data_IF_243127826748
#
_entry.id   IF_243127826748
#
_cell.length_a   1.000
_cell.length_b   1.000
_cell.length_c   1.000
_cell.angle_alpha   90.00
_cell.angle_beta   90.00
_cell.angle_gamma   90.00
#
_symmetry.space_group_name_H-M   'P 1'
#
loop_
_entity.id
_entity.type
_entity.pdbx_description
1 polymer ?
#
# COMPACT_ATOMS: atom_id res chain seq x y z
N UNK A 1 -0.49 -6.62 -17.48
CA UNK A 1 -1.71 -6.01 -16.63
C UNK A 1 -2.87 -7.36 -16.99
N UNK A 2 -3.54 -8.03 -15.90
CA UNK A 2 -4.18 -8.97 -15.80
C UNK A 2 -6.14 -8.60 -15.94
N UNK A 3 -6.57 -7.99 -16.42
CA UNK A 3 -8.07 -8.05 -16.34
C UNK A 3 -9.11 -8.53 -15.16
N UNK A 4 -8.13 -9.76 -14.60
CA UNK A 4 -8.86 -9.96 -13.60
C UNK A 4 -8.62 -9.30 -12.20
N UNK A 5 -7.65 -8.60 -12.10
CA UNK A 5 -7.04 -7.66 -11.50
C UNK A 5 -6.88 -6.31 -11.72
N UNK A 6 -8.34 -6.14 -12.23
CA UNK A 6 -7.77 -4.45 -12.77
C UNK A 6 -9.03 -4.05 -12.19
N UNK A 7 -9.22 -2.88 -11.39
CA UNK A 7 -10.19 -1.81 -11.23
C UNK A 7 -10.55 -0.60 -12.74
N UNK A 8 -11.71 -0.42 -12.81
CA UNK A 8 -11.77 0.29 -14.43
C UNK A 8 -10.66 1.74 -14.15
N UNK A 9 -11.52 2.28 -13.07
CA UNK A 9 -11.02 3.74 -12.58
C UNK A 9 -9.24 3.43 -13.21
N UNK A 10 -8.37 2.64 -12.58
CA UNK A 10 -7.07 2.68 -12.48
C UNK A 10 -6.87 2.42 -13.53
N UNK A 11 -7.23 1.36 -14.44
CA UNK A 11 -7.41 1.12 -16.16
C UNK A 11 -7.41 2.39 -16.95
N UNK A 12 -8.49 3.26 -16.72
CA UNK A 12 -8.89 4.65 -17.51
C UNK A 12 -7.62 5.45 -17.22
N UNK A 13 -6.52 5.90 -15.92
CA UNK A 13 -5.61 6.25 -16.25
C UNK A 13 -4.64 6.23 -16.79
N UNK A 14 -4.16 4.60 -17.04
CA UNK A 14 -3.51 4.34 -18.06
C UNK A 14 -3.55 3.79 -20.12
N UNK A 15 -5.12 4.20 -19.99
CA UNK A 15 -5.49 4.17 -21.68
C UNK A 15 -4.40 5.04 -22.19
N UNK A 16 -4.48 4.32 -23.40
CA UNK A 16 -3.92 5.45 -24.35
C UNK A 16 -4.51 6.82 -24.52
N UNK A 17 -5.81 6.88 -24.95
CA UNK A 17 -6.80 7.90 -25.14
C UNK A 17 -6.59 8.88 -23.80
N UNK A 18 -6.70 8.24 -22.45
CA UNK A 18 -6.13 9.12 -21.56
C UNK A 18 -4.60 10.10 -21.83
N UNK A 19 -3.38 8.61 -22.70
CA UNK A 19 -2.25 9.48 -22.23
C UNK A 19 -2.00 10.49 -23.50
N UNK A 20 -3.08 10.09 -24.37
CA UNK A 20 -3.09 11.23 -25.56
C UNK A 20 -4.03 12.56 -25.36
N UNK A 21 -4.72 12.48 -24.65
CA UNK A 21 -5.64 13.91 -23.87
C UNK A 21 -4.38 14.67 -23.10
N UNK A 22 -3.72 13.95 -22.15
CA UNK A 22 -2.78 14.32 -21.47
C UNK A 22 -1.20 14.94 -22.01
N UNK A 23 -1.40 14.53 -23.29
CA UNK A 23 -0.03 15.17 -24.40
C UNK A 23 -1.16 16.25 -24.94
N UNK A 24 -1.81 16.48 -25.15
CA UNK A 24 -2.87 17.46 -26.09
C UNK A 24 -2.94 18.60 -25.08
N UNK A 25 -3.11 18.29 -24.07
CA UNK A 25 -3.04 19.39 -23.35
C UNK A 25 -2.01 19.91 -22.49
N UNK A 26 -0.45 19.14 -22.75
CA UNK A 26 0.23 20.05 -22.59
C UNK A 26 0.91 20.59 -23.48
N UNK A 27 0.76 20.41 -24.67
CA UNK A 27 0.77 21.11 -26.02
C UNK A 27 -0.11 22.13 -25.89
N UNK A 28 -1.24 22.30 -25.61
CA UNK A 28 -2.02 22.80 -25.99
C UNK A 28 -1.64 24.46 -24.85
N UNK A 29 -1.22 24.12 -23.45
CA UNK A 29 -1.22 25.31 -22.45
C UNK A 29 0.01 25.65 -22.73
N UNK A 30 1.01 24.74 -23.53
CA UNK A 30 2.51 25.59 -23.84
C UNK A 30 2.02 26.56 -24.76
N UNK A 31 1.50 26.05 -25.67
CA UNK A 31 0.80 27.14 -26.86
C UNK A 31 0.31 27.90 -26.14
N UNK A 32 -0.72 28.40 -25.32
CA UNK A 32 -1.49 29.69 -24.17
C UNK A 32 -0.51 30.30 -24.15
N UNK A 33 0.53 30.39 -23.13
CA UNK A 33 1.87 30.65 -22.33
C UNK A 33 2.64 30.92 -23.56
N UNK A 34 3.02 30.36 -25.08
CA UNK A 34 3.64 30.96 -25.78
C UNK A 34 3.18 32.30 -26.63
N UNK A 35 1.85 32.03 -26.36
CA UNK A 35 0.33 33.21 -26.89
C UNK A 35 0.37 34.72 -26.49
N UNK A 36 0.51 34.04 -25.08
CA UNK A 36 0.63 34.73 -23.84
C UNK A 36 2.06 36.26 -23.75
N UNK A 37 3.02 35.21 -24.36
CA UNK A 37 4.28 36.20 -24.19
C UNK A 37 5.44 36.24 -25.59
N UNK A 38 3.65 36.46 -26.83
CA UNK A 38 3.79 37.07 -27.78
C UNK A 38 4.92 36.18 -28.93
N UNK A 39 5.21 35.00 -28.58
CA UNK A 39 5.84 34.12 -29.56
C UNK A 39 5.10 33.55 -30.20
N UNK A 40 4.01 33.39 -30.44
CA UNK A 40 2.63 32.35 -31.29
C UNK A 40 1.32 33.86 -31.38
N UNK A 41 0.75 33.78 -32.69
CA UNK A 41 -0.14 34.31 -32.70
C UNK A 41 -1.23 33.83 -31.27
N UNK A 42 -1.88 34.67 -30.76
CA UNK A 42 -3.21 34.39 -29.76
C UNK A 42 -4.67 33.76 -30.42
N UNK A 43 -4.60 33.62 -31.72
CA UNK A 43 -5.59 33.20 -32.53
C UNK A 43 -5.13 31.80 -32.90
N UNK A 44 -3.74 31.23 -33.22
CA UNK A 44 -3.21 30.06 -33.27
C UNK A 44 -3.41 29.23 -32.16
N UNK A 45 -3.34 29.98 -31.25
CA UNK A 45 -3.34 29.11 -29.69
C UNK A 45 -4.70 28.83 -29.26
N UNK A 46 -5.90 29.63 -29.51
CA UNK A 46 -7.04 29.73 -29.65
C UNK A 46 -7.89 28.62 -30.79
N UNK A 47 -7.32 28.36 -31.76
CA UNK A 47 -7.42 27.27 -32.54
C UNK A 47 -6.86 25.82 -32.39
N UNK A 48 -6.00 25.99 -31.87
CA UNK A 48 -5.11 24.44 -31.52
C UNK A 48 -6.18 24.24 -30.27
N UNK A 49 -6.36 24.98 -29.21
CA UNK A 49 -7.44 24.69 -28.09
C UNK A 49 -8.87 23.76 -28.99
N UNK A 50 -9.83 24.97 -29.40
CA UNK A 50 -10.75 24.36 -29.83
C UNK A 50 -10.87 23.70 -30.62
N UNK A 51 -9.94 23.30 -31.46
CA UNK A 51 -9.82 22.00 -32.39
C UNK A 51 -9.34 20.66 -31.91
N UNK A 52 -8.49 20.59 -31.16
CA UNK A 52 -7.73 19.73 -30.43
C UNK A 52 -8.66 19.14 -29.13
N UNK A 53 -9.68 20.20 -28.67
CA UNK A 53 -9.98 19.55 -27.49
C UNK A 53 -11.36 19.29 -28.09
N UNK A 54 -11.66 19.35 -29.22
CA UNK A 54 -13.12 18.46 -30.20
C UNK A 54 -12.29 17.18 -30.45
N UNK A 55 -11.08 17.15 -30.81
CA UNK A 55 -10.62 15.94 -31.22
C UNK A 55 -10.47 14.86 -30.77
N UNK A 56 -11.03 13.53 -31.27
CA UNK A 56 -11.08 12.57 -31.15
C UNK A 56 -9.59 11.23 -31.27
N UNK A 57 -9.13 11.53 -30.56
CA UNK A 57 -7.74 10.44 -30.54
C UNK A 57 -7.72 9.35 -31.13
N UNK A 58 -7.67 8.98 -32.46
CA UNK A 58 -7.42 7.77 -33.11
C UNK A 58 -6.30 6.94 -32.98
N UNK A 59 -6.25 6.37 -31.83
CA UNK A 59 -5.16 5.30 -31.47
C UNK A 59 -3.95 4.49 -32.27
N UNK A 60 -5.77 3.33 -33.07
CA UNK A 60 -4.88 3.06 -34.45
C UNK A 60 -4.38 4.26 -35.54
N UNK A 61 -5.09 5.09 -36.02
CA UNK A 61 -4.24 6.29 -36.35
C UNK A 61 -3.01 6.38 -36.25
N UNK A 62 -3.05 6.89 -34.89
CA UNK A 62 -1.53 7.24 -34.48
C UNK A 62 -0.37 6.03 -34.35
N UNK A 63 -0.68 4.50 -34.66
CA UNK A 63 -0.01 3.70 -34.75
C UNK A 63 0.40 3.34 -36.12
N UNK A 64 -0.65 3.16 -36.71
CA UNK A 64 -0.09 3.86 -38.37
C UNK A 64 1.31 4.78 -38.72
N UNK A 65 0.72 5.80 -38.33
CA UNK A 65 1.67 7.02 -38.40
C UNK A 65 3.26 7.01 -37.39
N UNK A 66 3.16 6.28 -36.81
CA UNK A 66 4.34 5.96 -35.91
C UNK A 66 4.96 4.27 -36.69
N UNK A 67 4.61 3.70 -37.08
CA UNK A 67 5.21 2.42 -37.94
C UNK A 67 5.59 3.26 -38.92
N UNK A 68 5.58 4.25 -39.44
CA UNK A 68 6.69 4.73 -40.61
C UNK A 68 7.71 6.03 -39.87
N UNK A 69 7.51 6.76 -39.25
CA UNK A 69 7.83 8.01 -38.64
C UNK A 69 8.99 6.95 -37.16
N UNK A 70 8.53 5.42 -36.54
CA UNK A 70 9.36 5.50 -35.59
C UNK A 70 9.00 5.96 -34.42
N UNK A 71 8.98 7.09 -34.10
CA UNK A 71 8.40 8.38 -33.07
C UNK A 71 7.29 8.44 -32.31
N UNK A 72 6.94 7.97 -31.28
CA UNK A 72 5.48 7.87 -30.91
C UNK A 72 5.41 9.42 -30.90
N UNK A 73 5.41 11.14 -30.04
CA UNK A 73 5.19 11.93 -30.12
C UNK A 73 5.38 12.37 -31.61
N UNK A 74 5.93 12.36 -32.49
CA UNK A 74 6.42 12.65 -33.81
C UNK A 74 4.95 12.04 -34.54
N UNK A 75 4.42 10.84 -34.30
CA UNK A 75 3.22 10.33 -34.67
C UNK A 75 1.51 11.26 -34.00
N UNK A 76 1.82 11.07 -32.68
CA UNK A 76 0.43 12.10 -32.49
C UNK A 76 0.72 13.10 -33.14
N UNK A 77 1.94 14.25 -33.05
CA UNK A 77 1.66 15.54 -33.23
C UNK A 77 1.26 15.75 -34.86
N UNK A 78 1.63 14.53 -35.66
CA UNK A 78 1.16 14.32 -36.95
C UNK A 78 -0.20 14.24 -36.87
N UNK A 79 -0.92 13.52 -36.35
CA UNK A 79 -2.38 13.35 -36.18
C UNK A 79 -3.07 14.09 -35.84
N UNK A 80 -2.12 14.78 -34.86
CA UNK A 80 -3.20 16.12 -34.36
C UNK A 80 -3.10 17.18 -35.36
N UNK A 81 -2.34 17.20 -36.05
CA UNK A 81 -2.35 18.41 -37.22
C UNK A 81 -3.42 17.95 -38.28
N UNK A 82 -3.89 16.99 -38.61
CA UNK A 82 -5.11 16.40 -39.13
C UNK A 82 -6.61 16.86 -38.67
N UNK A 83 -6.64 17.49 -37.51
CA UNK A 83 -7.63 18.48 -37.07
C UNK A 83 -7.56 19.71 -36.82
N UNK A 84 -5.78 19.83 -36.32
CA UNK A 84 -5.96 21.89 -36.23
C UNK A 84 -5.50 22.41 -37.53
N UNK A 85 -5.08 21.84 -38.45
CA UNK A 85 -4.47 22.27 -40.00
C UNK A 85 -3.38 23.22 -40.22
N UNK A 86 -3.28 24.67 -40.44
CA UNK A 86 -2.10 25.16 -41.02
C UNK A 86 -1.37 25.75 -39.27
N UNK A 87 -2.36 25.63 -38.17
CA UNK A 87 -1.84 26.51 -36.91
C UNK A 87 -0.83 25.41 -36.08
N UNK A 88 -1.27 24.15 -36.68
CA UNK A 88 -0.03 23.05 -36.24
C UNK A 88 0.93 23.15 -36.07
N UNK A 89 1.47 24.36 -37.34
CA UNK A 89 2.93 24.53 -37.31
C UNK A 89 3.36 25.25 -35.69
N UNK A 90 2.69 25.75 -35.03
CA UNK A 90 3.16 26.31 -33.68
C UNK A 90 2.49 25.53 -32.42
N UNK A 91 2.42 24.16 -32.85
CA UNK A 91 2.41 22.87 -31.73
C UNK A 91 4.09 22.67 -31.71
N UNK A 92 4.29 22.50 -30.21
CA UNK A 92 5.35 21.78 -29.96
C UNK A 92 6.41 22.45 -30.36
N UNK A 93 6.46 24.03 -29.99
CA UNK A 93 7.64 25.19 -30.68
C UNK A 93 8.64 25.31 -29.04
N UNK A 94 9.71 24.67 -29.48
CA UNK A 94 10.81 24.85 -28.12
C UNK A 94 10.89 23.64 -27.54
N UNK A 95 10.19 22.84 -27.55
CA UNK A 95 9.60 21.62 -26.43
C UNK A 95 10.88 20.25 -27.33
N UNK A 96 11.22 19.30 -26.20
CA UNK A 96 11.23 18.26 -26.44
C UNK A 96 10.51 16.80 -26.42
N UNK A 97 10.20 15.62 -27.43
CA UNK A 97 9.58 14.88 -26.91
C UNK A 97 9.23 14.68 -24.98
N UNK A 98 10.28 14.30 -24.08
CA UNK A 98 10.60 14.30 -22.80
C UNK A 98 9.82 15.35 -22.33
N UNK A 99 9.44 16.43 -22.76
CA UNK A 99 8.74 17.35 -21.95
C UNK A 99 7.12 16.84 -21.69
N UNK A 100 6.59 16.37 -22.92
CA UNK A 100 5.52 15.82 -23.42
C UNK A 100 5.36 14.28 -22.57
N UNK A 101 6.52 13.27 -22.29
CA UNK A 101 6.34 12.41 -22.02
C UNK A 101 6.37 11.98 -20.41
N UNK A 102 7.58 13.18 -20.38
CA UNK A 102 7.90 12.82 -18.40
C UNK A 102 6.61 13.38 -18.14
N UNK A 103 5.97 14.43 -18.06
CA UNK A 103 5.41 15.77 -17.41
C UNK A 103 3.61 14.65 -17.49
N UNK A 104 3.25 14.13 -18.91
CA UNK A 104 2.02 12.68 -18.60
C UNK A 104 2.38 12.16 -17.69
N UNK A 105 3.70 11.04 -17.61
CA UNK A 105 3.85 10.03 -16.41
C UNK A 105 3.67 10.75 -15.15
N UNK A 106 4.20 11.83 -15.02
CA UNK A 106 4.12 12.49 -13.59
C UNK A 106 2.44 12.71 -12.99
N UNK A 107 1.91 13.11 -14.32
CA UNK A 107 0.19 13.24 -13.65
C UNK A 107 -0.47 12.19 -13.81
N UNK A 108 -0.26 11.13 -14.72
CA UNK A 108 -0.48 9.66 -14.27
C UNK A 108 -0.18 8.96 -13.12
N UNK A 109 0.73 9.02 -12.81
CA UNK A 109 1.21 8.61 -11.43
C UNK A 109 0.87 9.90 -10.16
N UNK A 110 0.43 10.76 -10.34
CA UNK A 110 -0.07 11.81 -9.42
C UNK A 110 -1.39 11.07 -9.29
N UNK A 111 -2.66 10.95 -10.49
CA UNK A 111 -3.66 10.28 -10.06
C UNK A 111 -4.03 9.03 -9.61
N UNK A 112 -3.13 8.23 -10.47
CA UNK A 112 -2.94 6.52 -9.61
C UNK A 112 -2.73 6.73 -7.99
N UNK A 113 -2.18 7.73 -7.78
CA UNK A 113 -1.86 7.99 -6.41
C UNK A 113 -2.71 8.47 -5.73
N UNK A 114 -4.09 9.27 -5.75
CA UNK A 114 -5.28 9.80 -5.70
C UNK A 114 -5.99 8.37 -5.01
N UNK A 115 -6.25 8.24 -6.54
CA UNK A 115 -7.07 6.65 -6.27
C UNK A 115 -6.51 5.73 -4.76
N UNK A 116 -5.26 5.28 -4.71
CA UNK A 116 -4.43 4.67 -4.09
C UNK A 116 -4.65 5.10 -2.68
N UNK A 117 -4.91 6.39 -2.11
CA UNK A 117 -4.54 7.08 -1.17
C UNK A 117 -6.20 7.10 -0.86
N UNK A 118 -7.64 7.13 -1.73
CA UNK A 118 -8.87 7.19 -1.89
C UNK A 118 -9.00 5.39 -1.28
N UNK A 119 -8.55 4.62 -1.52
CA UNK A 119 -8.36 3.04 -1.29
C UNK A 119 -7.57 2.52 0.39
N UNK A 120 -6.64 3.38 0.36
CA UNK A 120 -6.09 3.25 1.76
C UNK A 120 -6.58 4.03 2.55
N UNK A 121 -7.51 4.95 2.76
CA UNK A 121 -8.56 5.43 3.71
C UNK A 121 -9.83 4.66 3.85
N UNK A 122 -9.98 3.65 2.34
CA UNK A 122 -11.08 2.17 2.88
C UNK A 122 -10.60 1.24 4.08
N UNK A 123 -9.17 1.07 3.45
CA UNK A 123 -8.89 -0.44 4.51
C UNK A 123 -8.45 0.71 6.07
N UNK A 124 -8.14 1.83 6.37
CA UNK A 124 -8.08 2.39 7.55
C UNK A 124 -9.52 2.45 8.06
N UNK A 125 -10.52 2.70 7.27
CA UNK A 125 -11.78 3.07 8.23
C UNK A 125 -12.06 1.18 8.29
N UNK A 126 -11.95 0.25 7.58
CA UNK A 126 -12.27 -0.80 8.52
C UNK A 126 -11.55 -1.39 9.28
N UNK A 127 -10.40 -1.00 9.79
CA UNK A 127 -9.20 -1.64 10.39
C UNK A 127 -9.33 -1.06 11.70
N UNK A 128 -9.94 0.71 11.82
CA UNK A 128 -10.70 0.98 12.58
C UNK A 128 -11.86 0.16 13.33
N UNK A 129 -12.92 0.63 12.25
CA UNK A 129 -14.06 -0.42 12.92
C UNK A 129 -13.61 -1.78 13.40
N UNK A 130 -13.22 -2.69 13.06
CA UNK A 130 -12.66 -4.23 13.82
C UNK A 130 -11.94 -3.61 14.91
N UNK A 131 -10.87 -2.85 15.02
CA UNK A 131 -10.50 -2.74 16.59
C UNK A 131 -10.83 -1.93 17.36
N UNK A 132 -12.25 -1.20 17.48
CA UNK A 132 -13.35 -0.93 18.42
C UNK A 132 -13.86 -2.15 18.47
N UNK A 133 -14.61 -2.82 17.37
CA UNK A 133 -15.20 -3.95 17.54
C UNK A 133 -14.49 -4.77 18.49
N UNK A 134 -13.88 -5.55 18.43
CA UNK A 134 -12.90 -6.40 19.33
C UNK A 134 -11.96 -5.69 20.05
N UNK A 135 -12.10 -4.75 20.58
CA UNK A 135 -11.07 -3.90 21.45
C UNK A 135 -10.84 -5.01 22.70
N UNK A 136 -12.13 -5.50 23.74
CA UNK A 136 -12.04 -6.61 24.93
C UNK A 136 -11.81 -7.98 24.41
N UNK A 137 -11.95 -8.65 22.89
CA UNK A 137 -11.97 -9.96 22.49
C UNK A 137 -10.91 -10.42 22.82
N UNK A 138 -10.56 -11.34 24.14
CA UNK A 138 -9.38 -11.42 24.17
C UNK A 138 -9.04 -12.53 23.58
N UNK A 139 -7.43 -12.80 23.23
CA UNK A 139 -6.78 -14.31 22.34
C UNK A 139 -5.52 -14.27 23.15
N UNK A 140 -5.16 -15.49 22.99
CA UNK A 140 -3.52 -15.92 22.73
C UNK A 140 -2.02 -15.23 22.26
N UNK A 141 -1.45 -14.05 22.78
CA UNK A 141 -0.48 -13.85 21.95
C UNK A 141 0.67 -14.77 21.51
N UNK A 142 1.26 -14.83 20.29
CA UNK A 142 2.21 -16.04 19.82
C UNK A 142 3.34 -15.38 19.39
N UNK A 143 4.37 -15.92 20.19
CA UNK A 143 6.18 -15.45 19.67
C UNK A 143 6.46 -16.46 19.34
N UNK A 144 7.11 -16.48 18.04
CA UNK A 144 7.77 -17.66 17.32
C UNK A 144 6.45 -18.56 17.30
N UNK A 145 5.66 -18.69 17.10
CA UNK A 145 4.65 -19.33 17.05
C UNK A 145 3.86 -20.32 17.80
N UNK A 146 4.38 -19.92 19.07
CA UNK A 146 4.24 -20.19 20.52
C UNK A 146 3.52 -19.48 21.82
N UNK A 147 2.40 -20.00 22.50
CA UNK A 147 1.57 -19.32 23.27
C UNK A 147 2.88 -18.48 24.28
N UNK A 148 2.05 -16.99 23.94
CA UNK A 148 3.08 -16.52 25.15
C UNK A 148 2.17 -15.58 26.12
N UNK A 149 1.73 -14.22 26.41
CA UNK A 149 0.59 -13.69 27.06
C UNK A 149 -0.87 -13.63 26.42
N UNK A 150 -1.30 -13.35 26.97
CA UNK A 150 -2.89 -12.83 26.57
C UNK A 150 -2.95 -11.76 25.88
N UNK A 151 -3.54 -11.07 24.89
CA UNK A 151 -3.38 -9.49 24.29
C UNK A 151 -5.11 -9.90 23.57
N UNK A 152 -5.30 -8.57 23.10
CA UNK A 152 -6.98 -8.64 22.07
C UNK A 152 -6.86 -8.92 20.73
N UNK A 153 -7.86 -9.63 19.96
CA UNK A 153 -7.74 -9.36 18.85
C UNK A 153 -8.28 -7.20 18.28
N UNK A 154 -9.16 -6.38 18.96
CA UNK A 154 -8.65 -4.86 18.71
C UNK A 154 -7.10 -4.90 18.48
N UNK A 155 -6.55 -4.91 19.54
CA UNK A 155 -4.75 -4.80 19.52
C UNK A 155 -4.34 -5.39 18.37
N UNK A 156 -4.73 -6.19 17.89
CA UNK A 156 -4.33 -7.00 16.59
C UNK A 156 -4.64 -5.83 15.30
N UNK A 157 -5.38 -5.17 15.25
CA UNK A 157 -6.40 -4.47 14.13
C UNK A 157 -5.74 -3.16 14.30
N UNK A 158 -5.19 -2.72 15.63
CA UNK A 158 -5.14 -1.45 16.20
C UNK A 158 -3.88 -1.27 15.90
N UNK A 159 -2.91 -2.39 15.56
CA UNK A 159 -1.23 -2.67 14.83
C UNK A 159 -1.77 -2.55 13.37
N UNK A 160 -1.79 -2.80 12.68
CA UNK A 160 -2.11 -2.74 11.69
C UNK A 160 -2.65 -1.19 10.82
N UNK A 161 -3.58 -0.90 11.60
CA UNK A 161 -4.12 0.66 11.54
C UNK A 161 -3.40 1.84 11.73
N UNK A 162 -2.27 1.23 13.13
CA UNK A 162 -1.11 1.67 12.92
C UNK A 162 0.56 2.08 11.80
N UNK A 163 0.26 0.73 11.13
CA UNK A 163 1.08 0.30 10.20
C UNK A 163 0.66 1.11 9.09
N UNK A 164 -0.57 1.00 8.65
CA UNK A 164 -1.20 1.42 7.20
C UNK A 164 -1.18 3.05 7.50
N UNK A 165 -1.40 3.81 8.55
CA UNK A 165 -1.39 5.46 9.03
C UNK A 165 0.33 5.88 8.19
N UNK A 166 1.12 5.15 8.56
CA UNK A 166 2.50 5.29 8.71
C UNK A 166 2.70 5.41 7.19
N UNK A 167 1.76 4.14 6.49
CA UNK A 167 1.97 4.10 4.68
C UNK A 167 1.01 5.17 3.94
N UNK A 168 -0.01 5.38 4.84
CA UNK A 168 -0.40 6.77 3.95
C UNK A 168 0.42 7.66 4.27
N UNK A 169 0.71 8.28 4.96
CA UNK A 169 1.76 9.54 5.02
C UNK A 169 2.79 9.01 4.43
N UNK A 170 3.22 8.26 3.77
CA UNK A 170 4.54 8.05 2.94
C UNK A 170 3.81 8.35 1.78
N UNK A 171 3.29 7.99 1.21
CA UNK A 171 2.09 8.12 -0.28
C UNK A 171 1.59 9.32 -0.20
N UNK A 172 1.36 10.30 0.97
CA UNK A 172 1.18 11.34 0.66
C UNK A 172 1.93 12.61 0.07
N UNK A 173 2.99 11.79 1.02
CA UNK A 173 4.95 12.56 0.54
C UNK A 173 5.04 12.17 -0.71
N UNK A 174 5.66 10.90 -1.05
CA UNK A 174 5.33 10.32 -2.47
C UNK A 174 4.98 10.90 -3.66
N UNK A 175 3.45 11.39 -3.25
CA UNK A 175 2.55 11.83 -4.24
C UNK A 175 2.91 13.21 -4.24
N UNK A 176 3.70 13.78 -3.57
CA UNK A 176 3.81 15.46 -3.77
C UNK A 176 4.95 15.54 -4.58
N UNK A 177 5.78 14.54 -3.92
CA UNK A 177 7.27 14.78 -4.81
C UNK A 177 6.73 14.22 -6.29
N UNK A 178 6.56 12.93 -6.50
CA UNK A 178 6.16 12.65 -7.94
C UNK A 178 5.38 14.06 -9.08
N UNK A 179 4.40 14.57 -8.37
CA UNK A 179 3.66 16.12 -9.03
C UNK A 179 4.22 17.10 -9.25
N UNK A 180 5.77 16.66 -10.55
CA UNK A 180 6.78 17.31 -11.03
C UNK A 180 6.23 17.11 -12.04
N UNK A 181 6.58 18.44 -12.89
CA UNK A 181 6.53 18.55 -14.65
C UNK A 181 7.83 19.47 -15.07
N UNK A 182 8.26 19.32 -16.65
CA UNK A 182 9.57 20.02 -17.23
C UNK A 182 8.82 20.09 -18.79
N UNK A 183 8.90 21.28 -18.90
CA UNK A 183 9.11 21.78 -20.39
C UNK A 183 10.14 23.25 -20.86
N UNK A 184 11.41 22.07 -20.75
CA UNK A 184 12.53 22.96 -20.61
C UNK A 184 13.83 22.66 -21.64
N UNK A 185 13.07 21.77 -22.78
CA UNK A 185 13.66 21.79 -24.09
C UNK A 185 14.50 20.16 -23.78
N UNK A 186 15.15 20.33 -25.16
CA UNK A 186 16.46 19.11 -25.64
C UNK A 186 17.36 18.87 -24.28
N UNK A 187 17.60 20.01 -23.43
CA UNK A 187 18.94 19.34 -22.48
C UNK A 187 18.59 20.10 -20.85
N UNK A 188 17.08 20.65 -20.97
CA UNK A 188 16.81 21.29 -19.64
C UNK A 188 17.48 22.75 -19.06
N UNK A 189 17.87 23.46 -20.84
CA UNK A 189 18.49 24.93 -20.48
C UNK A 189 17.57 25.95 -20.97
N UNK A 190 16.50 25.32 -21.51
CA UNK A 190 15.21 26.49 -22.17
C UNK A 190 15.73 27.12 -22.88
N UNK A 191 16.86 26.62 -24.01
CA UNK A 191 17.47 27.50 -25.23
C UNK A 191 16.52 28.20 -26.08
N UNK A 192 15.21 27.63 -26.81
CA UNK A 192 14.85 27.29 -27.55
C UNK A 192 12.87 27.67 -26.74
N UNK A 193 13.13 27.77 -25.54
CA UNK A 193 11.30 27.68 -24.95
C UNK A 193 11.76 28.89 -23.88
N UNK A 194 10.65 29.86 -23.26
CA UNK A 194 10.71 30.44 -21.89
C UNK A 194 10.35 29.47 -21.18
N UNK A 195 11.25 29.55 -19.65
CA UNK A 195 10.71 29.22 -18.47
C UNK A 195 9.35 29.45 -18.38
N UNK A 196 8.72 30.12 -18.31
CA UNK A 196 7.50 31.07 -17.84
C UNK A 196 6.46 30.03 -18.54
N UNK A 197 6.80 29.21 -19.63
CA UNK A 197 5.97 28.04 -20.06
C UNK A 197 5.57 26.81 -19.36
N UNK A 198 6.51 26.49 -18.79
CA UNK A 198 6.84 25.59 -18.20
C UNK A 198 6.07 25.77 -16.75
N UNK A 199 6.41 26.83 -15.90
CA UNK A 199 5.42 26.72 -15.10
C UNK A 199 3.89 27.19 -15.18
N UNK A 200 3.51 27.69 -16.38
CA UNK A 200 2.42 27.84 -16.69
C UNK A 200 1.94 25.99 -16.83
N UNK A 201 2.16 25.61 -17.67
CA UNK A 201 1.77 24.27 -18.42
C UNK A 201 1.93 23.36 -16.74
N UNK A 202 3.02 23.69 -15.72
CA UNK A 202 2.82 23.03 -14.23
C UNK A 202 1.54 23.08 -13.43
N UNK A 203 1.11 24.53 -13.57
CA UNK A 203 -0.24 24.70 -12.59
C UNK A 203 -0.72 24.67 -13.31
N UNK A 204 -1.21 24.80 -14.77
CA UNK A 204 -2.69 23.86 -14.97
C UNK A 204 -2.71 22.26 -14.86
N UNK A 205 -1.75 21.63 -14.71
CA UNK A 205 -1.84 20.05 -14.45
C UNK A 205 -1.51 19.87 -12.90
N UNK A 206 -1.79 21.12 -11.81
CA UNK A 206 -1.12 20.95 -10.72
C UNK A 206 -0.14 20.01 -10.69
N UNK A 207 0.85 20.60 -11.20
CA UNK A 207 2.34 19.94 -10.98
C UNK A 207 3.49 21.49 -10.47
N UNK A 208 3.96 20.72 -9.80
CA UNK A 208 5.52 21.94 -9.73
C UNK A 208 5.94 21.56 -11.04
N UNK A 209 7.02 22.85 -11.16
CA UNK A 209 8.16 22.90 -12.01
C UNK A 209 9.26 22.38 -11.57
N UNK A 210 10.09 21.46 -12.35
CA UNK A 210 11.15 20.79 -11.95
C UNK A 210 12.19 21.92 -11.51
N UNK A 211 12.90 21.80 -10.68
CA UNK A 211 13.86 23.05 -10.65
C UNK A 211 15.55 22.90 -11.19
N UNK A 212 15.43 21.34 -11.61
CA UNK A 212 16.70 21.42 -12.46
C UNK A 212 16.64 19.91 -13.42
N UNK A 213 15.92 20.21 -14.54
CA UNK A 213 16.08 18.91 -15.12
C UNK A 213 17.19 18.70 -16.44
N UNK A 214 17.29 17.48 -17.27
CA UNK A 214 18.48 17.70 -18.27
C UNK A 214 17.13 17.40 -19.00
N UNK A 215 17.67 16.48 -20.37
CA UNK A 215 16.59 16.02 -20.85
C UNK A 215 15.35 15.66 -20.35
N UNK A 216 15.15 14.90 -19.51
CA UNK A 216 14.24 13.90 -18.20
C UNK A 216 14.16 14.59 -17.23
N UNK A 217 12.63 14.33 -16.26
CA UNK A 217 12.64 14.76 -14.74
C UNK A 217 13.85 13.88 -14.43
N UNK A 218 14.81 14.09 -13.22
CA UNK A 218 15.69 12.87 -12.59
C UNK A 218 14.33 11.87 -11.31
N UNK A 219 15.41 10.52 -12.01
CA UNK A 219 14.40 9.35 -11.65
C UNK A 219 14.71 8.96 -9.94
N UNK A 220 15.18 9.87 -9.54
CA UNK A 220 15.04 9.59 -7.85
C UNK A 220 13.40 9.46 -7.55
N UNK A 221 12.87 10.55 -7.76
CA UNK A 221 10.89 10.76 -7.24
C UNK A 221 10.99 9.81 -8.02
N UNK A 222 10.79 9.08 -9.04
CA UNK A 222 9.72 7.88 -9.45
C UNK A 222 10.60 6.45 -8.37
N UNK A 223 11.75 6.24 -8.59
CA UNK A 223 12.05 5.22 -7.43
C UNK A 223 11.85 5.71 -6.02
N UNK A 224 11.77 6.29 -5.68
CA UNK A 224 10.94 6.60 -4.15
C UNK A 224 9.27 6.01 -4.30
N UNK A 225 8.60 6.93 -5.45
CA UNK A 225 7.24 6.69 -5.59
C UNK A 225 7.24 4.75 -5.58
N UNK A 226 7.87 4.63 -6.53
CA UNK A 226 7.92 2.69 -6.11
C UNK A 226 8.53 2.25 -5.07
N UNK A 227 9.46 2.44 -4.52
CA UNK A 227 9.94 2.26 -3.00
C UNK A 227 8.57 2.18 -2.09
N UNK A 228 7.75 3.29 -1.94
CA UNK A 228 6.90 3.55 -0.95
C UNK A 228 5.36 2.48 -1.34
N UNK A 229 4.95 2.48 -2.76
CA UNK A 229 4.04 1.07 -2.98
C UNK A 229 4.55 -0.30 -2.46
N UNK A 230 6.11 -0.43 -3.00
CA UNK A 230 6.51 -1.68 -2.21
C UNK A 230 6.72 -1.85 -0.99
N UNK A 231 6.70 -0.95 -0.09
CA UNK A 231 6.35 -0.84 1.73
C UNK A 231 4.73 -1.23 1.69
N UNK A 232 4.13 -0.51 1.06
CA UNK A 232 2.42 -0.82 0.65
C UNK A 232 2.30 -2.12 0.74
N UNK A 233 2.66 -2.77 0.01
CA UNK A 233 2.34 -4.13 -0.78
C UNK A 233 3.41 -4.87 0.61
N UNK A 234 4.17 -4.76 1.15
CA UNK A 234 4.53 -5.46 2.11
C UNK A 234 3.81 -5.72 3.35
N UNK A 235 3.18 -4.41 3.94
CA UNK A 235 2.41 -4.00 4.81
C UNK A 235 1.01 -5.07 4.82
N UNK A 236 0.27 -4.99 3.30
CA UNK A 236 -0.77 -5.67 2.83
C UNK A 236 -0.50 -7.87 3.22
N UNK A 237 0.96 -7.55 2.84
CA UNK A 237 1.04 -9.17 2.75
C UNK A 237 1.28 -9.25 4.65
N UNK A 238 1.67 -8.86 5.18
CA UNK A 238 1.31 -8.80 6.75
C UNK A 238 0.21 -8.72 7.50
N UNK A 239 -0.56 -8.20 6.83
CA UNK A 239 -2.18 -8.54 7.48
C UNK A 239 -2.57 -9.64 6.63
N UNK A 240 -2.42 -9.91 5.33
CA UNK A 240 -3.05 -11.00 4.60
C UNK A 240 -2.08 -12.61 5.41
N UNK A 241 -0.88 -12.42 5.90
CA UNK A 241 -0.40 -13.90 6.66
C UNK A 241 -0.94 -13.88 8.27
N UNK A 242 -0.82 -12.64 8.55
CA UNK A 242 -1.86 -12.90 10.09
C UNK A 242 -3.08 -13.29 9.76
N UNK A 243 -4.35 -13.23 9.34
CA UNK A 243 -5.44 -13.99 8.68
C UNK A 243 -5.00 -15.19 8.22
N UNK A 244 -4.26 -16.04 7.81
CA UNK A 244 -3.66 -16.92 7.04
C UNK A 244 -3.57 -17.83 8.07
N UNK A 245 -3.00 -17.33 8.73
CA UNK A 245 -2.19 -18.00 10.33
C UNK A 245 -3.35 -18.08 11.43
N UNK A 246 -4.65 -17.60 11.42
CA UNK A 246 -5.82 -17.32 12.40
C UNK A 246 -6.49 -18.41 11.80
N UNK A 247 -7.23 -18.34 10.37
CA UNK A 247 -7.52 -19.44 9.95
C UNK A 247 -7.02 -20.95 9.81
N UNK A 248 -6.26 -21.42 10.09
CA UNK A 248 -5.36 -22.63 10.29
C UNK A 248 -6.42 -23.39 10.80
N UNK A 249 -6.67 -24.82 10.52
CA UNK A 249 -7.14 -25.87 11.19
C UNK A 249 -7.73 -25.85 12.37
N UNK A 250 -5.87 -25.76 12.91
CA UNK A 250 -5.52 -25.94 14.29
C UNK A 250 -5.65 -24.80 15.34
N UNK A 251 -5.94 -23.59 14.82
CA UNK A 251 -6.03 -22.51 15.50
C UNK A 251 -7.07 -21.81 15.34
N UNK A 252 -8.26 -21.66 13.82
CA UNK A 252 -9.26 -21.31 13.76
C UNK A 252 -10.07 -20.17 14.75
N UNK A 253 -9.23 -18.96 14.75
CA UNK A 253 -9.89 -18.14 15.51
C UNK A 253 -10.38 -16.51 14.73
N UNK A 254 -9.94 -16.65 13.49
CA UNK A 254 -10.73 -15.95 12.53
C UNK A 254 -11.00 -17.01 10.82
N UNK A 255 -11.74 -16.67 9.94
CA UNK A 255 -11.94 -17.08 8.94
C UNK A 255 -11.90 -16.01 7.54
N UNK A 256 -11.75 -16.08 6.44
CA UNK A 256 -12.38 -15.30 5.48
C UNK A 256 -14.30 -15.13 5.03
N UNK A 257 -15.09 -13.92 5.18
CA UNK A 257 -16.18 -14.56 4.81
C UNK A 257 -16.36 -15.09 3.75
N UNK A 258 -17.18 -15.75 3.78
CA UNK A 258 -17.56 -17.66 2.65
C UNK A 258 -19.03 -16.97 2.32
N UNK A 259 -19.05 -16.86 1.17
CA UNK A 259 -20.73 -16.26 0.32
C UNK A 259 -21.47 -17.05 0.40
N UNK A 260 -22.60 -17.21 0.22
CA UNK A 260 -23.53 -18.64 -0.42
C UNK A 260 -23.42 -18.53 -1.59
N UNK A 261 -23.43 -19.89 -1.52
CA UNK A 261 -22.89 -20.58 -3.02
C UNK A 261 -21.70 -20.69 -3.21
N UNK A 262 -20.87 -20.28 -2.59
CA UNK A 262 -19.34 -20.06 -3.30
C UNK A 262 -18.52 -21.64 -3.00
N UNK A 263 -17.83 -21.91 -3.95
CA UNK A 263 -16.98 -23.39 -3.50
C UNK A 263 -15.85 -22.84 -3.23
N UNK A 264 -15.27 -23.68 -2.39
CA UNK A 264 -14.08 -23.77 -1.32
C UNK A 264 -13.27 -24.68 -1.85
N UNK A 265 -13.50 -25.88 -2.10
CA UNK A 265 -12.55 -27.01 -3.16
C UNK A 265 -13.40 -27.69 -3.94
N UNK A 266 -12.44 -28.11 -4.85
CA UNK A 266 -13.46 -29.08 -6.10
C UNK A 266 -13.05 -30.35 -5.48
N UNK A 267 -12.65 -30.69 -4.60
CA UNK A 267 -12.45 -32.57 -4.19
C UNK A 267 -13.82 -32.63 -2.93
N UNK A 268 -13.29 -31.50 -2.25
CA UNK A 268 -13.69 -31.14 -0.71
C UNK A 268 -14.94 -29.95 -0.32
N UNK A 269 -16.00 -30.06 -0.35
CA UNK A 269 -17.15 -29.51 -0.05
C UNK A 269 -16.63 -28.64 0.98
N UNK A 270 -16.95 -28.86 2.18
CA UNK A 270 -16.51 -28.91 3.70
C UNK A 270 -15.06 -27.15 3.33
N UNK A 271 -14.55 -27.63 2.62
CA UNK A 271 -13.37 -27.14 2.93
C UNK A 271 -13.27 -25.56 2.47
N UNK A 272 -12.96 -24.67 3.33
CA UNK A 272 -12.80 -23.04 2.92
C UNK A 272 -11.19 -22.82 3.12
N UNK A 273 -10.88 -22.44 2.51
CA UNK A 273 -9.56 -21.56 1.26
C UNK A 273 -9.20 -20.41 1.92
N UNK A 274 -8.36 -19.42 2.51
CA UNK A 274 -8.24 -18.48 2.51
C UNK A 274 -7.92 -17.82 0.87
N UNK A 275 -8.87 -18.27 0.27
CA UNK A 275 -8.26 -17.41 -1.04
C UNK A 275 -7.81 -15.99 -1.43
N UNK A 276 -8.69 -14.95 -0.91
CA UNK A 276 -8.30 -14.01 -0.74
C UNK A 276 -6.93 -13.46 -0.29
N UNK A 277 -7.16 -14.11 1.07
CA UNK A 277 -5.18 -13.56 1.70
C UNK A 277 -4.11 -14.04 0.95
N UNK A 278 -4.65 -15.23 0.46
CA UNK A 278 -3.27 -16.01 -0.49
C UNK A 278 -3.42 -15.08 -1.66
N UNK A 279 -4.39 -15.06 -2.27
CA UNK A 279 -4.11 -14.36 -3.50
C UNK A 279 -3.57 -12.30 -3.56
N UNK A 280 -3.75 -11.83 -2.09
CA UNK A 280 -3.16 -10.45 -2.07
C UNK A 280 -1.46 -11.13 -1.78
N UNK A 281 -1.47 -11.93 -0.66
CA UNK A 281 0.47 -12.45 -0.64
C UNK A 281 0.92 -12.58 -2.04
N UNK A 282 0.55 -13.52 -2.94
CA UNK A 282 1.22 -13.28 -4.73
C UNK A 282 1.24 -11.85 -5.16
N UNK A 283 -0.02 -10.97 -4.90
CA UNK A 283 -0.13 -9.52 -5.73
C UNK A 283 0.89 -8.81 -4.57
N UNK A 284 1.43 -8.84 -3.64
CA UNK A 284 2.55 -7.66 -3.04
C UNK A 284 3.86 -8.46 -3.17
N UNK A 285 3.82 -9.62 -3.87
CA UNK A 285 5.52 -9.42 -4.97
C UNK A 285 5.65 -9.12 -6.18
N UNK A 286 3.91 -8.81 -7.01
CA UNK A 286 3.92 -8.61 -8.36
C UNK A 286 4.62 -6.60 -7.54
N UNK A 287 4.31 -6.42 -6.76
CA UNK A 287 4.12 -4.66 -6.80
C UNK A 287 5.56 -4.39 -6.25
N UNK A 288 5.65 -5.18 -5.67
CA UNK A 288 7.84 -5.08 -5.25
C UNK A 288 8.52 -5.28 -6.11
N UNK A 289 8.05 -6.19 -6.86
CA UNK A 289 9.33 -6.44 -8.63
C UNK A 289 9.63 -5.34 -8.97
N UNK A 290 8.74 -4.59 -8.64
CA UNK A 290 8.85 -2.96 -9.55
C UNK A 290 10.18 -2.13 -8.82
N UNK A 291 10.27 -1.88 -8.15
CA UNK A 291 11.14 -1.27 -6.66
C UNK A 291 12.44 -1.08 -7.43
N UNK A 292 12.91 -2.23 -7.59
CA UNK A 292 14.65 -2.29 -8.09
C UNK A 292 14.45 -2.20 -9.72
N UNK A 293 13.83 -2.28 -10.81
CA UNK A 293 13.93 -1.26 -11.69
C UNK A 293 13.57 0.11 -12.08
N UNK A 294 13.09 0.69 -10.78
CA UNK A 294 12.72 1.71 -10.78
C UNK A 294 13.65 3.00 -9.96
N UNK A 295 14.69 1.85 -9.22
CA UNK A 295 15.46 2.23 -8.81
C UNK A 295 17.33 2.33 -9.57
N UNK A 296 16.63 1.35 -10.94
CA UNK A 296 17.83 1.28 -11.58
C UNK A 296 17.79 2.18 -12.48
N UNK A 297 16.40 3.05 -13.01
CA UNK A 297 16.33 4.07 -13.70
C UNK A 297 16.86 5.37 -13.09
N UNK A 298 17.56 5.25 -11.97
CA UNK A 298 18.52 6.70 -11.60
C UNK A 298 19.10 7.06 -11.98
N UNK A 299 20.34 5.90 -12.82
CA UNK A 299 21.35 6.08 -13.69
C UNK A 299 21.19 6.31 -14.85
N UNK A 300 21.23 7.17 -15.65
CA UNK A 300 20.91 7.22 -16.79
C UNK A 300 22.20 8.10 -17.63
N UNK A 301 22.56 7.77 -18.60
CA UNK A 301 23.56 8.49 -19.41
C UNK A 301 23.68 10.02 -19.70
N UNK A 302 24.42 10.87 -19.45
CA UNK A 302 24.36 12.25 -19.59
C UNK A 302 23.44 12.90 -19.17
N UNK A 303 22.92 13.63 -20.40
CA UNK A 303 21.35 14.01 -19.86
C UNK A 303 20.23 13.48 -20.53
N UNK A 304 20.09 11.76 -21.10
CA UNK A 304 19.31 10.92 -21.14
C UNK A 304 19.71 9.89 -22.14
N UNK A 305 19.88 8.83 -21.75
CA UNK A 305 19.23 7.07 -22.70
C UNK A 305 18.06 6.82 -22.08
N UNK A 306 17.86 6.34 -23.13
CA UNK A 306 16.56 5.58 -23.24
C UNK A 306 15.39 4.75 -22.36
N UNK A 307 16.89 3.86 -21.63
CA UNK A 307 16.79 2.80 -21.05
C UNK A 307 15.58 2.13 -19.77
N UNK A 308 15.13 3.82 -19.04
CA UNK A 308 13.84 3.70 -18.40
C UNK A 308 12.23 3.77 -19.14
N UNK A 309 12.48 4.05 -20.05
CA UNK A 309 11.16 4.07 -21.05
C UNK A 309 10.47 3.04 -20.59
N UNK A 310 11.02 1.81 -21.15
CA UNK A 310 10.62 0.26 -21.49
C UNK A 310 10.01 0.17 -20.32
N UNK A 311 10.71 0.03 -19.05
CA UNK A 311 10.78 0.21 -17.65
C UNK A 311 9.54 0.73 -17.07
N UNK A 312 9.41 1.90 -17.32
CA UNK A 312 8.11 2.65 -16.78
C UNK A 312 7.30 2.04 -17.25
N UNK A 313 6.84 2.45 -18.73
CA UNK A 313 5.69 1.66 -19.73
C UNK A 313 5.05 0.25 -19.07
N UNK A 314 5.79 -0.68 -18.47
CA UNK A 314 5.39 -1.71 -17.82
C UNK A 314 5.17 -1.28 -16.14
N UNK A 315 5.84 -0.77 -15.32
CA UNK A 315 5.81 -0.68 -13.97
C UNK A 315 4.91 0.01 -13.56
N UNK A 316 4.68 1.50 -14.30
CA UNK A 316 3.66 2.18 -14.06
C UNK A 316 2.24 1.68 -14.14
N UNK A 317 1.83 0.92 -15.02
CA UNK A 317 0.56 0.60 -15.07
C UNK A 317 0.09 -0.37 -14.36
N UNK A 318 1.24 -1.89 -14.05
CA UNK A 318 1.25 -2.95 -13.79
C UNK A 318 0.95 -2.87 -12.13
N UNK A 319 2.13 -2.08 -11.77
CA UNK A 319 1.93 -2.13 -9.92
C UNK A 319 1.27 -1.00 -9.61
N UNK A 320 0.76 0.00 -10.03
CA UNK A 320 -0.69 1.10 -9.58
C UNK A 320 -2.10 0.05 -10.01
N UNK A 321 -2.13 -0.64 -10.51
CA UNK A 321 -3.62 -1.46 -10.64
C UNK A 321 -3.43 -2.49 -9.66
N UNK A 322 -2.27 -3.18 -9.96
CA UNK A 322 -2.20 -4.80 -9.06
C UNK A 322 -2.49 -3.60 -7.69
N UNK A 323 -1.89 -3.01 -7.39
CA UNK A 323 -1.89 -2.15 -5.73
C UNK A 323 -3.27 -1.62 -5.21
N UNK A 324 -3.75 -1.26 -6.34
CA UNK A 324 -5.33 -0.68 -6.24
C UNK A 324 -6.08 -1.82 -6.28
N UNK A 325 -6.25 -2.66 -6.59
CA UNK A 325 -6.91 -3.73 -6.33
C UNK A 325 -6.74 -4.63 -5.17
N UNK A 326 -5.37 -4.90 -5.18
CA UNK A 326 -4.91 -5.44 -3.42
C UNK A 326 -5.79 -5.05 -2.10
N UNK A 327 -5.41 -3.52 -2.32
CA UNK A 327 -5.87 -2.33 -1.05
C UNK A 327 -7.19 -2.82 -1.22
N UNK A 328 -7.81 -2.22 -2.18
CA UNK A 328 -10.12 -2.85 -2.48
C UNK A 328 -10.00 -4.04 -1.78
N UNK A 329 -9.34 -5.27 -2.21
CA UNK A 329 -9.59 -6.25 -1.91
C UNK A 329 -9.52 -6.55 -0.63
N UNK A 330 -8.06 -5.95 0.35
CA UNK A 330 -7.71 -5.59 1.57
C UNK A 330 -9.17 -5.22 2.80
N UNK A 331 -9.12 -4.07 2.01
CA UNK A 331 -10.61 -3.80 2.74
C UNK A 331 -11.70 -4.60 2.72
N UNK A 332 -12.39 -5.32 1.77
CA UNK A 332 -13.24 -6.06 1.67
C UNK A 332 -13.14 -7.29 2.39
N UNK A 333 -11.75 -7.86 2.70
CA UNK A 333 -11.33 -8.82 3.42
C UNK A 333 -11.89 -8.59 4.99
N UNK A 334 -11.01 -7.28 5.23
CA UNK A 334 -10.72 -6.93 7.02
C UNK A 334 -12.40 -6.28 7.14
N UNK A 335 -13.00 -5.63 6.75
CA UNK A 335 -14.62 -5.40 6.78
C UNK A 335 -15.28 -6.75 7.17
N UNK A 336 -15.19 -7.55 6.32
CA UNK A 336 -16.45 -9.06 6.47
C UNK A 336 -15.55 -9.96 7.12
N UNK A 337 -14.27 -10.27 7.58
CA UNK A 337 -13.52 -11.05 8.28
C UNK A 337 -14.39 -11.40 9.51
N UNK A 338 -14.72 -13.05 9.67
CA UNK A 338 -15.28 -13.95 10.32
C UNK A 338 -14.03 -13.90 12.13
N UNK A 339 -14.81 -13.54 13.01
CA UNK A 339 -13.71 -13.95 14.28
C UNK A 339 -14.78 -15.04 15.29
N UNK A 340 -13.82 -15.70 15.73
CA UNK A 340 -14.06 -17.01 16.46
C UNK A 340 -13.81 -16.77 18.20
N UNK A 341 -14.65 -15.46 18.74
CA UNK A 341 -14.03 -15.52 20.43
C UNK A 341 -13.99 -16.80 21.09
N UNK A 342 -14.73 -17.40 20.77
CA UNK A 342 -14.92 -18.40 21.76
C UNK A 342 -13.33 -19.96 21.02
N UNK A 343 -13.02 -19.90 19.80
CA UNK A 343 -12.06 -20.57 19.71
C UNK A 343 -10.63 -20.03 20.03
N UNK A 344 -10.73 -18.46 20.26
CA UNK A 344 -9.97 -17.72 20.96
C UNK A 344 -9.28 -17.74 22.57
N UNK A 345 -10.72 -18.13 23.18
CA UNK A 345 -10.57 -18.42 24.37
C UNK A 345 -10.10 -20.20 24.88
N UNK A 346 -10.92 -20.77 23.66
CA UNK A 346 -10.28 -22.37 24.11
C UNK A 346 -8.93 -22.55 23.42
N UNK A 347 -8.17 -22.21 22.58
CA UNK A 347 -6.73 -21.60 22.47
C UNK A 347 -6.08 -21.52 23.54
N UNK A 348 -6.48 -20.12 23.92
CA UNK A 348 -5.87 -19.76 24.98
C UNK A 348 -5.60 -20.72 26.54
N UNK A 349 -6.51 -21.03 26.61
CA UNK A 349 -6.79 -22.13 28.18
C UNK A 349 -5.93 -23.35 27.44
N UNK A 350 -5.24 -23.96 26.47
CA UNK A 350 -5.16 -25.12 25.38
C UNK A 350 -3.90 -25.71 26.77
N UNK A 351 -3.21 -24.97 27.04
CA UNK A 351 -2.13 -25.09 28.41
C UNK A 351 -2.64 -24.86 29.47
N UNK A 352 -3.70 -24.55 30.05
CA UNK A 352 -4.40 -24.67 31.71
C UNK A 352 -3.77 -23.52 32.75
N UNK A 353 -3.78 -22.19 31.84
CA UNK A 353 -3.18 -21.75 33.26
C UNK A 353 -1.32 -21.25 32.97
N UNK A 354 -0.75 -21.50 31.43
CA UNK A 354 0.37 -21.76 31.92
C UNK A 354 0.94 -20.03 31.50
N UNK A 355 0.00 -19.87 30.49
CA UNK A 355 -0.01 -17.63 30.14
C UNK A 355 -0.06 -17.31 31.53
N UNK A 356 -0.01 -17.57 32.82
CA UNK A 356 0.57 -16.85 33.84
C UNK A 356 1.15 -16.76 34.42
N UNK A 357 2.10 -17.68 34.07
CA UNK A 357 3.38 -18.16 34.74
C UNK A 357 4.42 -17.09 34.97
N UNK A 358 4.59 -15.72 33.92
CA UNK A 358 5.10 -15.02 34.58
C UNK A 358 4.74 -14.14 35.30
N UNK A 359 3.55 -13.92 35.45
CA UNK A 359 2.88 -13.57 37.06
C UNK A 359 2.92 -14.14 37.97
N UNK A 360 2.86 -15.25 38.47
CA UNK A 360 3.40 -16.01 39.53
C UNK A 360 5.12 -15.77 39.86
N UNK A 361 5.72 -15.65 39.06
CA UNK A 361 7.46 -15.77 38.93
C UNK A 361 7.46 -13.98 39.50
N UNK A 362 7.05 -13.08 39.10
CA UNK A 362 6.82 -11.89 39.48
C UNK A 362 6.20 -11.56 41.15
N UNK A 363 5.00 -12.22 41.22
CA UNK A 363 4.48 -12.49 42.42
C UNK A 363 6.04 -12.93 43.86
N UNK A 364 6.33 -14.35 43.71
CA UNK A 364 7.37 -14.88 44.45
C UNK A 364 8.63 -14.06 44.36
N UNK A 365 9.22 -13.46 43.29
CA UNK A 365 10.41 -12.78 43.67
C UNK A 365 9.70 -11.17 44.42
N UNK A 366 8.89 -10.59 44.28
CA UNK A 366 7.84 -9.65 45.12
C UNK A 366 7.62 -10.07 46.73
N UNK A 367 7.56 -11.60 46.90
CA UNK A 367 7.37 -12.05 48.13
C UNK A 367 9.14 -12.39 48.70
N UNK A 368 10.21 -11.76 48.40
CA UNK A 368 11.94 -12.15 48.71
C UNK A 368 11.85 -13.05 48.12
N UNK A 369 11.67 -14.00 47.55
CA UNK A 369 11.69 -15.41 46.88
C UNK A 369 12.92 -14.78 46.00
N UNK A 370 14.04 -15.89 45.63
CA UNK A 370 15.35 -15.49 44.73
C UNK A 370 14.97 -15.51 43.49
N UNK A 371 15.60 -14.73 42.24
CA UNK A 371 14.72 -14.83 40.86
C UNK A 371 15.03 -16.31 40.35
N UNK A 372 16.26 -17.03 40.96
CA UNK A 372 16.15 -18.88 40.54
C UNK A 372 15.47 -19.36 40.96
N UNK A 373 15.33 -19.07 42.55
CA UNK A 373 14.46 -20.08 42.76
C UNK A 373 13.13 -20.00 42.70
N UNK A 374 12.67 -18.43 42.35
CA UNK A 374 11.35 -18.38 41.59
C UNK A 374 10.69 -18.84 39.69
N UNK A 375 12.01 -19.00 39.65
CA UNK A 375 12.06 -19.36 38.35
C UNK A 375 11.94 -21.15 38.34
N UNK A 376 12.70 -21.59 39.45
CA UNK A 376 12.91 -22.86 39.46
C UNK A 376 11.55 -23.62 39.71
N UNK A 377 11.14 -22.96 40.95
CA UNK A 377 9.40 -23.40 41.70
C UNK A 377 8.40 -23.02 40.10
N UNK A 378 8.70 -21.89 39.40
CA UNK A 378 7.40 -21.67 38.57
C UNK A 378 7.89 -22.79 36.80
N UNK A 379 8.85 -23.05 36.75
CA UNK A 379 9.04 -24.18 35.96
C UNK A 379 8.86 -25.37 36.42
N UNK A 380 8.85 -26.06 37.02
CA UNK A 380 8.69 -27.47 37.98
C UNK A 380 7.44 -27.70 37.87
N UNK A 381 6.12 -26.67 38.16
CA UNK A 381 5.45 -26.91 38.23
C UNK A 381 4.90 -26.70 36.67
N UNK A 382 5.00 -26.08 36.10
CA UNK A 382 4.86 -25.19 34.50
C UNK A 382 4.82 -27.00 33.68
N UNK A 383 6.13 -27.83 33.74
CA UNK A 383 6.81 -28.70 33.37
C UNK A 383 5.61 -30.05 33.70
N UNK A 384 5.21 -30.09 34.81
CA UNK A 384 4.02 -30.90 34.99
C UNK A 384 2.49 -30.78 33.86
N UNK A 385 2.09 -29.58 33.43
CA UNK A 385 1.29 -28.98 32.98
C UNK A 385 1.42 -29.12 31.25
N UNK A 386 2.60 -29.02 31.17
CA UNK A 386 3.39 -29.30 29.13
C UNK A 386 3.16 -30.48 29.34
N UNK A 387 4.04 -31.13 30.12
CA UNK A 387 4.16 -32.94 30.08
C UNK A 387 2.89 -33.88 30.23
N UNK A 388 2.14 -33.82 31.02
CA UNK A 388 1.34 -34.75 32.11
C UNK A 388 -0.52 -33.92 31.90
N UNK A 389 -0.41 -32.80 31.15
CA UNK A 389 -1.48 -31.99 30.88
C UNK A 389 -2.18 -31.60 32.35
N UNK A 390 -1.21 -31.40 33.38
CA UNK A 390 -2.16 -30.95 34.67
C UNK A 390 -2.53 -29.23 34.47
N UNK A 391 -3.42 -29.10 35.46
CA UNK A 391 -3.84 -27.95 35.52
C UNK A 391 -2.41 -26.95 36.49
N UNK A 392 -1.91 -25.99 35.88
CA UNK A 392 -1.60 -24.83 36.64
C UNK A 392 -1.67 -24.59 37.97
N UNK A 393 -2.84 -23.68 38.25
CA UNK A 393 -3.35 -23.12 39.46
C UNK A 393 -3.17 -24.20 40.70
N UNK A 394 -3.53 -25.76 40.16
CA UNK A 394 -3.89 -26.42 41.19
C UNK A 394 -2.41 -26.98 41.42
N UNK A 395 -1.44 -27.36 40.28
CA UNK A 395 -0.37 -27.57 40.43
C UNK A 395 0.28 -26.72 41.67
N UNK A 396 -0.01 -25.12 41.60
CA UNK A 396 0.88 -24.43 42.34
C UNK A 396 0.54 -24.12 43.65
N UNK A 397 -1.02 -24.48 44.13
CA UNK A 397 -1.64 -24.90 45.28
C UNK A 397 -1.24 -25.69 46.00
N UNK A 398 -0.79 -26.91 44.99
CA UNK A 398 -0.21 -27.92 46.12
C UNK A 398 0.99 -28.23 46.06
N UNK A 399 1.60 -27.14 45.51
CA UNK A 399 3.21 -26.73 46.17
C UNK A 399 4.17 -26.15 47.30
N UNK A 400 4.42 -27.13 48.22
CA UNK A 400 4.98 -26.54 49.56
C UNK A 400 5.73 -25.30 50.03
N UNK A 401 6.63 -24.93 48.67
CA UNK A 401 7.44 -23.91 48.63
C UNK A 401 6.79 -22.78 47.99
N UNK A 402 6.23 -22.74 46.85
CA UNK A 402 5.01 -21.76 46.88
C UNK A 402 4.18 -21.44 47.73
N UNK A 403 3.41 -22.48 48.38
CA UNK A 403 2.41 -21.68 49.34
C UNK A 403 3.82 -21.57 50.75
N UNK A 404 4.96 -21.66 50.99
CA UNK A 404 5.31 -20.61 52.15
C UNK A 404 5.53 -19.28 51.60
N UNK A 405 5.37 -18.88 50.52
CA UNK A 405 6.09 -17.37 49.61
C UNK A 405 4.45 -16.87 49.41
N UNK A 406 3.57 -17.79 49.27
CA UNK A 406 2.42 -17.08 48.63
C UNK A 406 1.07 -17.58 49.34
N UNK A 407 0.54 -16.39 49.47
CA UNK A 407 -1.45 -17.25 50.04
C UNK A 407 -1.96 -17.87 48.60
N UNK A 408 -2.83 -19.06 49.59
CA UNK A 408 -3.76 -19.10 48.17
C UNK A 408 -4.48 -18.09 47.57
N UNK A 409 -4.95 -17.03 47.98
CA UNK A 409 -5.68 -16.14 47.53
C UNK A 409 -4.45 -15.10 46.63
N UNK A 410 -3.34 -14.76 47.00
CA UNK A 410 -2.54 -14.29 46.30
C UNK A 410 -2.11 -15.33 44.94
N UNK A 411 -1.97 -16.72 45.08
CA UNK A 411 -1.46 -17.49 43.96
C UNK A 411 -3.11 -17.33 42.86
N UNK A 412 -4.36 -17.74 43.62
CA UNK A 412 -5.89 -17.18 42.69
C UNK A 412 -5.58 -15.68 42.29
N UNK A 413 -5.61 -14.65 42.70
CA UNK A 413 -4.97 -13.48 41.81
C UNK A 413 -4.70 -13.60 40.20
N UNK A 414 -3.12 -14.28 40.61
CA UNK A 414 -2.03 -14.20 39.07
C UNK A 414 -3.27 -14.87 38.26
N UNK A 415 -4.32 -15.48 38.14
CA UNK A 415 -4.80 -16.48 37.07
C UNK A 415 -5.87 -15.22 36.89
N UNK A 416 -6.03 -13.85 37.02
CA UNK A 416 -6.93 -13.02 36.20
C UNK A 416 -6.42 -12.22 35.27
N UNK A 417 -7.20 -12.76 33.68
CA UNK A 417 -7.10 -12.33 32.38
C UNK A 417 -7.31 -10.30 32.83
N UNK A 418 -8.30 -9.83 33.29
CA UNK A 418 -8.07 -8.42 33.13
C UNK A 418 -6.70 -7.86 33.80
N UNK A 419 -5.41 -8.24 34.55
CA UNK A 419 -4.13 -7.55 34.75
C UNK A 419 -3.79 -7.99 32.94
N UNK A 420 -4.05 -8.44 32.08
CA UNK A 420 -3.07 -8.68 30.80
C UNK A 420 -3.77 -7.43 29.75
N UNK A 421 -4.57 -6.80 30.34
CA UNK A 421 -5.97 -6.09 29.19
C UNK A 421 -5.97 -4.83 29.89
N UNK A 422 -5.44 -4.85 31.25
CA UNK A 422 -5.46 -3.16 32.16
C UNK A 422 -4.92 -1.79 31.09
N UNK A 423 -3.79 -1.83 29.89
CA UNK A 423 -3.31 -1.23 30.14
C UNK A 423 -4.31 -0.79 27.43
N UNK A 424 -5.30 -1.62 27.70
CA UNK A 424 -5.53 -1.53 26.25
C UNK A 424 -6.06 -0.57 25.98
N UNK A 425 -6.88 0.37 26.90
CA UNK A 425 -7.31 1.71 26.56
C UNK A 425 -6.37 2.88 26.58
N UNK A 426 -5.10 2.66 27.09
CA UNK A 426 -4.18 3.35 27.26
C UNK A 426 -3.49 3.58 25.31
N UNK A 427 -2.90 1.82 25.19
CA UNK A 427 -2.86 1.83 23.91
C UNK A 427 -3.94 2.41 22.78
N UNK A 428 -5.18 2.16 22.91
CA UNK A 428 -6.04 3.07 22.18
C UNK A 428 -5.98 4.50 21.70
N UNK A 429 -6.00 4.89 23.00
CA UNK A 429 -5.52 6.14 23.06
C UNK A 429 -4.77 6.77 22.53
N UNK A 430 -3.13 6.33 22.16
CA UNK A 430 -2.03 6.53 21.58
C UNK A 430 -2.27 6.20 20.41
N UNK A 431 -3.28 5.26 19.47
CA UNK A 431 -3.27 5.00 18.31
C UNK A 431 -4.53 5.25 17.40
N UNK A 432 -5.13 5.88 18.06
CA UNK A 432 -6.74 6.50 17.40
C UNK A 432 -7.03 8.07 18.13
N UNK A 433 -6.20 8.16 19.24
CA UNK A 433 -6.07 9.92 19.62
C UNK A 433 -7.31 10.28 21.12
#
# INVERSE_FOLDING_TARGET
MIPRYSRPEMVAIWSPETKFRIWFEIEAYAGEALAELGVIPKEAAKTIWEKGDAAKFDVARIDEIEAVTKHDVIAFLTHLAEFIGPDSRFVHQGMTSSDVLDTTLNVQLVRAADLLLADMDRVLAALKKRAFEHKDTVRIGRSHGIHAEPTTMGLTFARFYAEMERNRARLVAARAEIATGAVSGAVGTFANIDPRVEEYVCEKLGLEAEPVSTQVIPRDRHAMFFATLGVIASSIENVAIEIRHMQRTEVLEAEEFFSPGQKGSSAMPHKRNPVLTENLTGLARLVRMSVVPAMENVALWHERDISHSSVERAIGPDTTITLDFALNRLAGVVEKLVIYPENMLKNMNKFRGLVHSQRVLLALTQAGVSREDSYRLVQRNAMKVWEQGADFLEELLGDAEVRAALSEEQIREKFDLGYHTKHVDTIFKRVFG
#
